data_IF_800078544527
#
_entry.id   IF_800078544527
#
_cell.length_a   1.000
_cell.length_b   1.000
_cell.length_c   1.000
_cell.angle_alpha   90.00
_cell.angle_beta   90.00
_cell.angle_gamma   90.00
#
_symmetry.space_group_name_H-M   'P 1'
#
loop_
_entity.id
_entity.type
_entity.pdbx_description
1 polymer ?
#
# COMPACT_ATOMS: atom_id res chain seq x y z
N UNK A 1 44.31 3.36 50.41
CA UNK A 1 42.55 3.10 49.86
C UNK A 1 42.02 4.37 49.78
N UNK A 2 40.93 4.74 48.71
CA UNK A 2 39.66 5.61 48.69
C UNK A 2 39.05 5.15 47.59
N UNK A 3 37.51 4.93 48.27
CA UNK A 3 36.58 4.54 47.86
C UNK A 3 35.67 4.79 46.85
N UNK A 4 35.25 4.58 45.98
CA UNK A 4 34.88 4.52 44.94
C UNK A 4 33.41 5.39 45.30
N UNK A 5 32.91 6.21 44.23
CA UNK A 5 31.15 6.98 44.85
C UNK A 5 31.23 7.01 43.01
N UNK A 6 30.01 5.86 42.73
CA UNK A 6 29.11 5.67 41.68
C UNK A 6 28.37 6.74 41.84
N UNK A 7 27.91 7.39 40.03
CA UNK A 7 27.45 8.59 40.08
C UNK A 7 26.08 7.71 39.05
N UNK A 8 24.76 7.86 40.07
CA UNK A 8 23.55 7.71 39.16
C UNK A 8 23.04 8.96 37.92
N UNK A 9 22.57 7.81 36.79
CA UNK A 9 22.23 9.00 35.54
C UNK A 9 20.55 9.34 36.53
N UNK A 10 20.46 10.58 35.89
CA UNK A 10 18.69 10.92 35.82
C UNK A 10 18.80 12.56 35.33
N UNK A 11 17.38 12.93 34.48
CA UNK A 11 16.93 12.64 33.62
C UNK A 11 16.55 13.92 32.45
N UNK A 12 16.37 13.75 31.39
CA UNK A 12 15.94 14.44 30.80
C UNK A 12 16.45 14.58 29.12
N UNK A 13 16.03 14.38 28.11
CA UNK A 13 15.15 14.99 27.48
C UNK A 13 14.52 13.32 26.46
N UNK A 14 13.20 12.53 26.91
CA UNK A 14 12.66 11.76 26.00
C UNK A 14 11.97 12.59 25.00
N UNK A 15 12.45 13.86 24.54
CA UNK A 15 11.23 14.98 23.87
C UNK A 15 11.80 15.04 22.62
N UNK A 16 12.00 14.57 22.04
CA UNK A 16 12.46 14.50 20.38
C UNK A 16 12.13 13.19 19.43
N UNK A 17 11.32 11.97 20.30
CA UNK A 17 10.49 11.22 19.27
C UNK A 17 9.12 12.01 19.21
N UNK A 18 9.36 12.64 17.91
CA UNK A 18 8.50 13.13 17.01
C UNK A 18 7.47 11.79 16.59
N UNK A 19 6.21 11.86 17.42
CA UNK A 19 5.45 10.82 16.51
C UNK A 19 5.33 10.78 15.18
N UNK A 20 6.20 10.25 15.04
CA UNK A 20 6.23 8.67 13.64
C UNK A 20 4.85 8.07 13.49
N UNK A 21 3.78 7.99 13.57
CA UNK A 21 2.57 7.28 13.26
C UNK A 21 2.88 5.97 13.38
N UNK A 22 2.64 5.08 14.15
CA UNK A 22 2.77 3.91 14.19
C UNK A 22 2.19 3.16 12.62
N UNK A 23 3.27 2.90 11.51
CA UNK A 23 2.45 2.22 10.73
C UNK A 23 3.88 1.59 9.73
N UNK A 24 5.20 2.04 9.58
CA UNK A 24 6.21 1.79 9.16
C UNK A 24 6.94 0.36 10.44
N UNK A 25 6.85 -0.91 9.72
CA UNK A 25 7.41 -1.85 10.85
C UNK A 25 9.15 -1.76 11.08
N UNK A 26 9.05 -1.43 12.78
CA UNK A 26 10.57 -1.72 13.28
C UNK A 26 11.57 -2.85 11.99
N UNK A 27 12.63 -2.33 11.87
CA UNK A 27 13.48 -3.45 11.50
C UNK A 27 13.13 -4.49 12.64
N UNK A 28 12.94 -5.67 11.75
CA UNK A 28 12.63 -6.83 12.55
C UNK A 28 11.66 -7.54 12.92
N UNK A 29 10.47 -6.86 12.39
CA UNK A 29 9.36 -7.11 12.86
C UNK A 29 8.25 -7.02 11.67
N UNK A 30 7.47 -8.49 11.37
CA UNK A 30 6.70 -8.29 10.14
C UNK A 30 5.39 -7.60 10.28
N UNK A 31 4.79 -6.34 9.68
CA UNK A 31 3.54 -5.59 9.41
C UNK A 31 2.42 -6.75 9.47
N UNK A 32 1.70 -6.70 10.10
CA UNK A 32 0.36 -7.12 10.64
C UNK A 32 -1.01 -6.78 9.72
N UNK A 33 -1.38 -7.50 8.95
CA UNK A 33 -2.20 -6.64 8.07
C UNK A 33 -3.32 -8.31 7.53
N UNK A 34 -4.51 -7.42 8.03
CA UNK A 34 -6.07 -8.54 7.56
C UNK A 34 -6.37 -8.91 6.17
N UNK A 35 -6.47 -9.81 6.48
CA UNK A 35 -6.95 -10.61 4.54
C UNK A 35 -8.15 -10.10 4.47
N UNK A 36 -9.06 -9.75 5.61
CA UNK A 36 -10.23 -9.03 4.87
C UNK A 36 -9.90 -7.44 4.56
N UNK A 37 -9.23 -6.96 4.96
CA UNK A 37 -8.36 -5.33 4.01
C UNK A 37 -8.23 -5.63 2.71
N UNK A 38 -7.23 -6.94 2.70
CA UNK A 38 -6.78 -6.84 1.29
C UNK A 38 -8.03 -7.01 0.06
N UNK A 39 -9.21 -8.01 0.72
CA UNK A 39 -10.49 -7.98 0.10
C UNK A 39 -11.23 -6.86 -0.62
N UNK A 40 -11.02 -6.55 1.11
CA UNK A 40 -11.80 -4.84 0.73
C UNK A 40 -10.90 -3.87 -0.35
N UNK A 41 -9.69 -3.27 -0.15
CA UNK A 41 -8.92 -2.62 -1.33
C UNK A 41 -9.28 -3.57 -2.41
N UNK A 42 -9.26 -4.68 -2.77
CA UNK A 42 -9.75 -5.13 -4.23
C UNK A 42 -10.91 -4.99 -4.78
N UNK A 43 -11.73 -5.11 -3.84
CA UNK A 43 -13.36 -4.76 -4.08
C UNK A 43 -13.74 -3.14 -4.28
N UNK A 44 -13.17 -2.50 -3.80
CA UNK A 44 -13.06 -0.93 -3.70
C UNK A 44 -12.35 -0.85 -5.23
N UNK A 45 -11.12 -1.17 -5.29
CA UNK A 45 -10.24 -0.69 -6.71
C UNK A 45 -11.48 -1.24 -8.16
N UNK A 46 -12.09 -2.70 -7.96
CA UNK A 46 -12.43 -3.09 -8.69
C UNK A 46 -14.06 -1.59 -9.29
N UNK A 47 -14.59 -1.63 -8.16
CA UNK A 47 -15.52 -0.51 -8.26
C UNK A 47 -15.07 1.24 -8.72
N UNK A 48 -14.27 1.32 -8.13
CA UNK A 48 -13.51 2.66 -9.14
C UNK A 48 -13.99 2.28 -10.49
N UNK A 49 -13.37 1.76 -10.97
CA UNK A 49 -12.86 0.99 -12.08
C UNK A 49 -14.54 0.76 -13.04
N UNK A 50 -15.53 0.36 -12.33
CA UNK A 50 -16.63 0.76 -13.11
C UNK A 50 -17.48 2.02 -12.47
N UNK A 51 -16.85 2.90 -11.97
CA UNK A 51 -17.03 4.35 -11.33
C UNK A 51 -16.62 5.41 -12.59
N UNK A 52 -15.33 5.00 -12.94
CA UNK A 52 -14.74 5.52 -14.12
C UNK A 52 -15.50 5.13 -15.47
N UNK A 53 -15.86 3.95 -16.07
CA UNK A 53 -17.13 3.30 -16.77
C UNK A 53 -18.55 4.51 -17.35
N UNK A 54 -18.61 4.84 -16.03
CA UNK A 54 -19.57 6.10 -15.93
C UNK A 54 -19.23 7.59 -16.08
N UNK A 55 -18.33 7.74 -15.07
CA UNK A 55 -18.30 9.40 -15.40
C UNK A 55 -16.48 9.87 -15.88
N UNK A 56 -16.12 8.52 -16.76
CA UNK A 56 -14.93 8.75 -17.09
C UNK A 56 -13.70 9.64 -16.94
N UNK A 57 -13.84 10.17 -15.59
CA UNK A 57 -12.37 11.15 -15.03
C UNK A 57 -11.44 10.00 -14.71
N UNK A 58 -10.13 9.93 -15.80
CA UNK A 58 -9.08 9.33 -15.26
C UNK A 58 -8.34 9.84 -13.64
N UNK A 59 -8.79 11.12 -13.57
CA UNK A 59 -8.14 11.83 -12.27
C UNK A 59 -8.60 11.67 -11.09
N UNK A 60 -10.25 11.45 -11.10
CA UNK A 60 -11.05 10.75 -10.15
C UNK A 60 -10.60 9.41 -10.03
N UNK A 61 -10.38 8.40 -11.17
CA UNK A 61 -10.00 7.39 -10.44
C UNK A 61 -8.65 6.54 -10.13
N UNK A 62 -7.52 7.36 -10.60
CA UNK A 62 -5.94 7.60 -9.89
C UNK A 62 -6.62 8.17 -8.49
N UNK A 63 -7.20 8.78 -8.15
CA UNK A 63 -7.11 9.30 -6.82
C UNK A 63 -7.87 8.57 -5.69
N UNK A 64 -9.00 8.03 -6.35
CA UNK A 64 -9.46 6.56 -5.51
C UNK A 64 -9.00 5.76 -5.41
N UNK A 65 -8.00 4.97 -6.29
CA UNK A 65 -6.89 3.69 -6.30
C UNK A 65 -6.24 3.90 -5.42
N UNK A 66 -5.23 5.44 -5.57
CA UNK A 66 -3.96 5.73 -4.42
C UNK A 66 -4.48 5.69 -3.67
N UNK A 67 -5.79 5.87 -3.06
CA UNK A 67 -6.23 6.02 -1.47
C UNK A 67 -7.15 5.17 -0.85
N UNK A 68 -6.79 4.21 -1.65
CA UNK A 68 -6.90 2.38 -1.37
C UNK A 68 -5.79 1.86 -1.21
N UNK A 69 -5.06 1.92 -1.90
CA UNK A 69 -3.78 1.22 -2.32
C UNK A 69 -2.88 2.11 -1.23
N UNK A 70 -3.01 3.06 -0.83
CA UNK A 70 -1.52 3.27 0.23
C UNK A 70 -2.29 2.61 1.50
N UNK A 71 -3.12 2.27 1.90
CA UNK A 71 -3.40 1.24 2.80
C UNK A 71 -2.99 -0.04 3.03
N UNK A 72 -2.37 -0.71 2.17
CA UNK A 72 -1.09 -1.76 2.06
C UNK A 72 -0.19 -1.53 2.27
N UNK A 73 0.65 -2.01 3.73
CA UNK A 73 1.56 -1.90 4.06
C UNK A 73 2.79 -2.53 2.80
N UNK A 74 3.84 -1.26 3.21
CA UNK A 74 5.19 -1.61 2.07
C UNK A 74 5.06 -0.97 0.33
N UNK A 75 3.82 -0.57 0.10
CA UNK A 75 3.23 -0.19 -1.16
C UNK A 75 3.94 1.04 -2.26
N UNK A 76 4.17 1.97 -0.76
CA UNK A 76 5.17 3.01 -1.15
C UNK A 76 7.08 2.66 -1.56
N UNK A 77 7.23 1.44 -0.42
CA UNK A 77 8.40 1.23 -1.13
C UNK A 77 8.75 0.45 -2.33
N UNK A 78 7.72 -0.11 -2.79
CA UNK A 78 7.49 -1.33 -4.02
C UNK A 78 7.02 -0.50 -5.31
N UNK A 79 6.85 0.77 -5.06
CA UNK A 79 6.47 1.77 -6.16
C UNK A 79 5.12 0.78 -6.59
N UNK A 80 4.77 -0.02 -5.74
CA UNK A 80 3.17 -0.27 -6.61
C UNK A 80 2.20 0.78 -6.95
N UNK A 81 2.39 2.14 -6.50
CA UNK A 81 1.17 3.27 -7.18
C UNK A 81 1.83 3.30 -8.48
N UNK A 82 3.78 3.51 -8.27
CA UNK A 82 3.72 4.08 -10.30
C UNK A 82 3.44 2.59 -11.32
N UNK A 83 3.01 1.14 -10.76
CA UNK A 83 2.86 0.45 -11.77
C UNK A 83 1.54 0.40 -11.75
N UNK A 84 0.88 0.95 -11.03
CA UNK A 84 -0.83 0.96 -11.30
C UNK A 84 -0.62 2.24 -12.37
N UNK A 85 0.12 3.25 -12.25
CA UNK A 85 0.09 4.53 -13.21
C UNK A 85 0.34 3.77 -14.35
N UNK A 86 1.26 3.10 -14.21
CA UNK A 86 1.69 2.46 -15.68
C UNK A 86 -0.10 1.90 -16.52
N UNK A 87 -0.31 0.98 -15.93
CA UNK A 87 -1.53 0.35 -15.79
C UNK A 87 -2.70 1.25 -16.53
N UNK A 88 -2.84 2.46 -15.70
CA UNK A 88 -3.61 3.36 -16.14
C UNK A 88 -3.41 3.87 -17.51
N UNK A 89 -2.49 4.41 -17.39
CA UNK A 89 -1.59 5.09 -19.15
C UNK A 89 -2.22 4.07 -19.73
N UNK A 90 -1.61 3.12 -20.04
CA UNK A 90 -2.03 1.64 -21.00
C UNK A 90 -2.96 1.82 -21.16
N UNK A 91 -4.33 1.54 -19.94
CA UNK A 91 -5.25 1.40 -20.11
C UNK A 91 -6.48 3.06 -21.28
N UNK A 92 -5.67 4.52 -20.81
CA UNK A 92 -6.05 5.02 -21.43
C UNK A 92 -5.44 5.13 -23.00
N UNK A 93 -4.19 4.74 -23.30
CA UNK A 93 -3.91 4.47 -24.63
C UNK A 93 -4.89 3.38 -25.54
N UNK A 94 -5.15 2.34 -24.54
CA UNK A 94 -5.43 1.38 -25.63
C UNK A 94 -6.89 1.58 -25.95
N UNK A 95 -7.87 2.50 -25.14
CA UNK A 95 -9.26 2.99 -25.01
C UNK A 95 -8.87 4.24 -26.32
N UNK A 96 -7.97 4.78 -26.33
CA UNK A 96 -7.97 5.82 -27.65
C UNK A 96 -7.44 4.96 -28.78
N UNK A 97 -7.33 3.74 -28.98
CA UNK A 97 -5.91 2.84 -30.00
C UNK A 97 -7.94 2.47 -30.28
N UNK A 98 -9.23 2.12 -29.40
CA UNK A 98 -10.07 1.65 -29.71
C UNK A 98 -10.14 0.13 -29.15
N UNK A 99 -9.40 -0.55 -28.62
CA UNK A 99 -8.97 -1.36 -28.15
C UNK A 99 -10.17 -2.07 -27.29
N UNK A 100 -10.51 -3.62 -27.47
CA UNK A 100 -11.53 -4.11 -26.79
C UNK A 100 -11.31 -4.20 -24.86
N UNK A 101 -12.27 -3.90 -24.52
CA UNK A 101 -12.82 -4.00 -23.11
C UNK A 101 -11.37 -3.64 -22.74
N UNK A 102 -10.88 -2.04 -23.02
CA UNK A 102 -9.46 -1.91 -22.53
C UNK A 102 -9.28 -1.44 -20.58
N UNK A 103 -10.81 -1.17 -19.87
CA UNK A 103 -10.92 -1.09 -18.52
C UNK A 103 -11.21 -1.78 -17.69
N UNK A 104 -11.91 -3.40 -18.36
CA UNK A 104 -12.05 -4.53 -18.07
C UNK A 104 -10.35 -4.97 -17.83
N UNK A 105 -9.46 -5.02 -18.45
CA UNK A 105 -8.26 -5.43 -18.86
C UNK A 105 -7.16 -4.74 -17.74
N UNK A 106 -7.49 -3.73 -17.54
CA UNK A 106 -6.64 -2.57 -16.72
C UNK A 106 -7.00 -3.33 -15.34
N UNK A 107 -8.45 -2.96 -15.07
CA UNK A 107 -8.83 -3.34 -13.68
C UNK A 107 -8.58 -4.86 -13.30
N UNK A 108 -8.49 -5.95 -13.82
CA UNK A 108 -8.05 -7.41 -13.72
C UNK A 108 -6.08 -7.00 -13.66
N UNK A 109 -5.28 -6.30 -14.49
CA UNK A 109 -4.02 -6.33 -13.95
C UNK A 109 -4.10 -5.62 -12.85
N UNK A 110 -4.61 -4.71 -12.38
CA UNK A 110 -4.43 -3.78 -11.21
C UNK A 110 -4.62 -4.92 -9.91
N UNK A 111 -5.63 -5.37 -9.86
CA UNK A 111 -5.67 -6.68 -8.74
C UNK A 111 -4.89 -7.53 -9.00
N UNK A 112 -4.24 -7.66 -10.01
CA UNK A 112 -3.53 -8.94 -10.04
C UNK A 112 -2.24 -8.50 -9.34
N UNK A 113 -1.58 -7.12 -9.79
CA UNK A 113 -0.91 -6.51 -9.05
C UNK A 113 -0.98 -6.23 -7.95
N UNK A 114 -1.53 -5.79 -7.32
CA UNK A 114 -1.95 -5.53 -5.98
C UNK A 114 -1.90 -7.13 -5.13
N UNK A 115 -2.40 -7.92 -5.52
CA UNK A 115 -2.01 -9.98 -5.28
C UNK A 115 -0.82 -10.29 -5.11
N UNK A 116 -0.35 -10.29 -6.19
CA UNK A 116 1.19 -10.70 -6.53
C UNK A 116 2.47 -9.75 -5.44
N UNK A 117 2.09 -8.59 -5.14
CA UNK A 117 2.47 -7.73 -4.15
C UNK A 117 2.37 -8.02 -2.71
N UNK A 118 1.04 -8.36 -2.27
CA UNK A 118 0.82 -8.59 -1.08
C UNK A 118 1.81 -10.33 -0.70
N UNK A 119 1.09 -11.43 -1.75
CA UNK A 119 2.25 -12.30 -2.04
C UNK A 119 3.17 -12.64 -1.34
N UNK A 120 4.08 -11.55 -2.72
CA UNK A 120 5.28 -11.55 -1.94
C UNK A 120 6.11 -10.71 -1.14
N UNK A 121 5.17 -9.85 -0.43
CA UNK A 121 5.59 -9.77 0.88
C UNK A 121 5.55 -10.75 2.10
N UNK A 122 4.55 -11.54 1.77
CA UNK A 122 4.15 -12.99 2.59
C UNK A 122 4.87 -13.66 2.85
N UNK A 123 5.78 -13.79 1.44
CA UNK A 123 6.70 -15.29 1.08
C UNK A 123 7.58 -14.65 1.41
N UNK A 124 8.42 -13.11 1.80
CA UNK A 124 9.99 -12.45 2.33
C UNK A 124 9.77 -12.90 3.54
N UNK A 125 8.23 -12.70 4.41
CA UNK A 125 8.14 -12.86 5.71
C UNK A 125 7.79 -11.64 6.24
N UNK A 126 7.56 -10.18 5.30
CA UNK A 126 7.86 -8.89 5.80
C UNK A 126 5.98 -8.65 6.33
N UNK A 127 5.45 -9.44 5.62
CA UNK A 127 3.42 -9.28 5.80
C UNK A 127 3.53 -10.30 6.51
N UNK A 128 2.39 -10.61 7.46
CA UNK A 128 1.79 -11.75 8.38
C UNK A 128 0.42 -11.54 8.02
N UNK A 129 -0.59 -12.42 7.01
CA UNK A 129 -1.99 -11.83 7.12
C UNK A 129 -2.69 -12.77 8.45
N UNK A 130 -3.55 -11.84 8.81
CA UNK A 130 -4.29 -12.78 10.03
C UNK A 130 -5.42 -12.64 9.37
N UNK A 131 -6.66 -13.48 10.09
CA UNK A 131 -7.94 -13.31 9.81
C UNK A 131 -9.34 -12.64 10.73
N UNK A 132 -8.47 -11.99 11.76
CA UNK A 132 -9.64 -11.14 12.42
C UNK A 132 -9.65 -9.76 12.03
#
# INVERSE_FOLDING_TARGET
MRRRAFRPELPGQLEDRSLASVAAGSPGHPAVFRKGMVNDIIREVHSQFLVYIRYRDPTLLREQIDRNVTLIPYSRADRLLDSIDGILHDMLRDQAAGAPRPVLKASNRTIALIRSDVVQHVKAGDLVLTLY
#
